data_IF_172660410954
#
_entry.id   IF_172660410954
#
_cell.length_a   1.000
_cell.length_b   1.000
_cell.length_c   1.000
_cell.angle_alpha   90.00
_cell.angle_beta   90.00
_cell.angle_gamma   90.00
#
_symmetry.space_group_name_H-M   'P 1'
#
loop_
_entity.id
_entity.type
_entity.pdbx_description
1 polymer ?
#
# COMPACT_ATOMS: atom_id res chain seq x y z
N UNK A 1 -5.63 19.99 -9.15
CA UNK A 1 -6.01 18.75 -9.35
C UNK A 1 -4.94 18.00 -10.46
N UNK A 2 -4.25 18.40 -11.71
CA UNK A 2 -3.39 18.29 -12.32
C UNK A 2 -1.82 17.81 -11.46
N UNK A 3 -1.59 19.14 -10.79
CA UNK A 3 -0.17 19.39 -10.15
C UNK A 3 -0.60 18.51 -8.83
N UNK A 4 -1.60 18.07 -8.46
CA UNK A 4 -1.63 16.92 -7.54
C UNK A 4 -1.62 15.32 -8.21
N UNK A 5 -1.55 15.34 -9.38
CA UNK A 5 -1.53 14.24 -10.10
C UNK A 5 0.02 14.04 -10.77
N UNK A 6 0.31 15.21 -10.93
CA UNK A 6 1.85 15.33 -11.27
C UNK A 6 2.60 14.98 -10.24
N UNK A 7 2.72 15.68 -8.82
CA UNK A 7 3.04 15.51 -7.66
C UNK A 7 3.02 13.82 -7.10
N UNK A 8 1.95 13.29 -7.63
CA UNK A 8 1.68 11.76 -6.92
C UNK A 8 2.58 11.05 -7.75
N UNK A 9 2.80 11.41 -8.83
CA UNK A 9 3.40 10.84 -10.53
C UNK A 9 4.65 10.98 -9.77
N UNK A 10 5.31 12.12 -9.50
CA UNK A 10 7.32 12.53 -8.98
C UNK A 10 7.36 11.83 -7.85
N UNK A 11 6.16 11.77 -6.89
CA UNK A 11 6.65 10.95 -5.84
C UNK A 11 6.48 9.61 -5.51
N UNK A 12 5.64 8.48 -6.05
CA UNK A 12 5.08 7.08 -5.86
C UNK A 12 5.89 6.67 -4.92
N UNK A 13 6.75 6.69 -5.12
CA UNK A 13 7.80 5.82 -3.77
C UNK A 13 7.53 6.37 -2.76
N UNK A 14 7.73 7.89 -2.53
CA UNK A 14 7.47 8.33 -1.45
C UNK A 14 6.23 8.22 -0.62
N UNK A 15 5.38 8.45 -1.36
CA UNK A 15 3.74 8.18 -0.96
C UNK A 15 3.83 6.78 -0.69
N UNK A 16 3.77 5.57 -0.96
CA UNK A 16 3.99 4.50 -1.04
C UNK A 16 4.96 4.14 0.32
N UNK A 17 5.99 4.73 0.49
CA UNK A 17 6.53 4.54 1.75
C UNK A 17 6.15 5.09 2.99
N UNK A 18 5.39 6.46 2.76
CA UNK A 18 4.46 6.89 4.22
C UNK A 18 2.78 6.06 4.52
N UNK A 19 2.28 5.77 3.54
CA UNK A 19 1.52 4.79 3.33
C UNK A 19 1.38 3.86 4.50
N UNK A 20 2.65 2.93 4.22
CA UNK A 20 3.22 2.00 5.10
C UNK A 20 3.73 2.09 6.43
N UNK A 21 4.71 3.18 6.61
CA UNK A 21 5.34 3.25 7.61
C UNK A 21 4.28 4.22 9.11
N UNK A 22 3.86 5.24 8.55
CA UNK A 22 2.59 6.36 9.08
C UNK A 22 1.80 5.43 10.19
N UNK A 23 0.99 4.52 9.36
CA UNK A 23 -0.12 3.51 9.70
C UNK A 23 0.40 2.39 11.02
N UNK A 24 1.81 2.10 10.52
CA UNK A 24 2.47 1.06 11.40
C UNK A 24 3.07 1.83 12.36
N UNK A 25 3.58 3.30 12.65
CA UNK A 25 4.32 4.07 13.68
C UNK A 25 2.91 4.15 14.26
N UNK A 26 1.80 4.20 13.83
CA UNK A 26 0.77 5.07 14.63
C UNK A 26 -0.09 3.54 15.70
N UNK A 27 -0.12 2.81 14.85
CA UNK A 27 -0.57 0.89 15.39
C UNK A 27 -0.08 0.56 16.25
N UNK A 28 2.00 0.81 16.07
CA UNK A 28 2.95 0.41 17.42
C UNK A 28 2.87 1.46 18.69
N UNK A 29 2.37 2.40 18.23
CA UNK A 29 2.80 3.93 19.35
C UNK A 29 1.54 3.67 20.01
N UNK A 30 -0.21 3.00 19.50
CA UNK A 30 -1.53 2.40 20.20
C UNK A 30 -1.10 1.91 21.13
N UNK A 31 -0.85 0.44 20.24
CA UNK A 31 -0.46 -0.77 20.87
C UNK A 31 0.63 -0.36 22.30
N UNK A 32 1.48 0.10 22.72
CA UNK A 32 2.52 0.52 23.23
C UNK A 32 1.69 1.11 24.74
N UNK A 33 0.51 1.76 24.24
CA UNK A 33 -0.13 2.57 25.29
C UNK A 33 -1.06 1.53 26.06
N UNK A 34 -1.51 0.22 25.67
CA UNK A 34 -2.46 -0.69 25.80
C UNK A 34 -2.46 -1.93 26.30
N UNK A 35 -1.06 -2.22 25.68
CA UNK A 35 -0.20 -3.72 26.23
C UNK A 35 1.00 -3.57 26.49
N UNK A 36 1.27 -4.49 27.75
CA UNK A 36 2.60 -4.49 28.20
C UNK A 36 3.84 -4.68 27.34
N UNK A 37 4.27 -3.81 27.69
CA UNK A 37 5.77 -3.96 26.17
C UNK A 37 6.76 -5.44 26.46
N UNK A 38 7.11 -5.86 25.11
CA UNK A 38 7.77 -6.55 25.12
C UNK A 38 8.37 -6.25 24.06
N UNK A 39 10.00 -6.62 24.11
CA UNK A 39 11.12 -6.13 23.56
C UNK A 39 11.30 -6.85 22.00
N UNK A 40 10.30 -8.28 21.82
CA UNK A 40 9.40 -8.23 20.52
C UNK A 40 9.00 -7.39 19.67
N UNK A 41 7.78 -6.69 20.29
CA UNK A 41 7.46 -5.63 19.72
C UNK A 41 8.84 -4.49 19.03
N UNK A 42 9.60 -3.78 19.55
CA UNK A 42 10.35 -3.21 18.69
C UNK A 42 11.08 -3.75 17.16
N UNK A 43 11.03 -5.19 17.18
CA UNK A 43 11.84 -6.10 16.00
C UNK A 43 10.68 -5.73 15.21
N UNK A 44 9.74 -6.36 15.54
CA UNK A 44 8.20 -6.60 14.54
C UNK A 44 8.26 -4.72 13.95
N UNK A 45 8.43 -4.06 14.85
CA UNK A 45 8.33 -2.43 14.35
C UNK A 45 9.28 -2.43 13.53
N UNK A 46 10.72 -2.46 13.78
CA UNK A 46 11.70 -2.51 13.07
C UNK A 46 11.86 -3.11 11.74
N UNK A 47 11.29 -4.45 11.80
CA UNK A 47 11.15 -4.78 10.39
C UNK A 47 10.27 -4.27 9.04
N UNK A 48 8.42 -4.17 9.99
CA UNK A 48 8.11 -3.31 9.66
C UNK A 48 8.08 -1.73 8.72
N UNK A 49 8.97 -1.13 9.71
CA UNK A 49 9.16 -0.04 8.92
C UNK A 49 10.50 -0.33 7.66
N UNK A 50 11.57 -0.65 8.20
CA UNK A 50 12.85 -0.73 7.47
C UNK A 50 12.50 -2.06 6.22
N UNK A 51 11.75 -2.42 6.54
CA UNK A 51 11.89 -3.99 5.16
C UNK A 51 10.26 -3.38 4.47
N UNK A 52 9.36 -2.92 5.35
CA UNK A 52 7.83 -2.62 4.93
C UNK A 52 8.03 -1.61 3.92
N UNK A 53 8.23 -0.31 4.67
CA UNK A 53 8.70 0.78 3.79
C UNK A 53 9.22 1.05 2.64
N UNK A 54 10.32 0.19 2.55
CA UNK A 54 11.18 -0.10 0.49
C UNK A 54 10.25 -0.79 -0.30
N UNK A 55 9.71 -1.57 0.25
CA UNK A 55 9.11 -2.57 -0.59
C UNK A 55 7.51 -2.01 -0.88
N UNK A 56 6.85 -1.28 0.45
CA UNK A 56 5.71 -0.64 -0.19
C UNK A 56 6.12 0.26 -1.08
N UNK A 57 7.47 1.44 -1.17
CA UNK A 57 7.58 2.14 -2.10
C UNK A 57 7.77 1.40 -3.59
N UNK A 58 8.61 0.69 -3.62
CA UNK A 58 8.63 -0.25 -4.66
C UNK A 58 7.52 -0.71 -5.29
N UNK A 59 6.51 -1.54 -4.48
CA UNK A 59 5.54 -1.59 -4.93
C UNK A 59 4.33 -0.41 -5.33
N UNK A 60 4.34 0.76 -4.59
CA UNK A 60 3.66 1.74 -5.43
C UNK A 60 3.68 2.13 -6.94
N UNK A 61 5.13 2.38 -6.13
CA UNK A 61 5.94 3.05 -7.96
C UNK A 61 5.75 1.88 -9.33
N UNK A 62 5.26 0.41 -8.88
CA UNK A 62 5.15 -0.26 -9.36
C UNK A 62 3.90 -0.59 -10.27
N UNK A 63 2.91 -0.68 -8.91
CA UNK A 63 1.76 -0.62 -9.73
C UNK A 63 0.88 0.94 -10.59
N UNK A 64 2.01 2.14 -10.37
CA UNK A 64 1.28 3.50 -10.81
C UNK A 64 1.95 3.08 -12.01
N UNK A 65 3.09 2.36 -12.39
CA UNK A 65 3.48 2.57 -13.96
C UNK A 65 2.52 1.77 -14.81
N UNK A 66 1.99 0.48 -14.06
CA UNK A 66 1.39 -0.19 -14.68
C UNK A 66 0.00 0.17 -15.33
N UNK A 67 -0.76 0.84 -14.70
CA UNK A 67 -1.65 1.86 -14.83
C UNK A 67 -1.13 3.01 -16.13
N UNK A 68 -0.61 3.71 -15.74
CA UNK A 68 0.52 4.74 -16.78
C UNK A 68 0.27 3.62 -18.31
N UNK A 69 0.99 2.74 -18.13
CA UNK A 69 1.73 2.01 -19.31
C UNK A 69 0.51 2.04 -20.01
N UNK A 70 -0.51 0.98 -19.10
CA UNK A 70 -2.20 0.82 -19.55
C UNK A 70 -2.73 2.24 -19.91
N UNK A 71 -2.88 3.31 -19.58
CA UNK A 71 -3.22 5.09 -19.88
C UNK A 71 -3.06 5.27 -21.20
N UNK A 72 -1.55 5.09 -21.64
CA UNK A 72 -0.77 5.24 -22.67
C UNK A 72 -0.99 4.31 -23.97
N UNK A 73 -1.24 2.87 -23.75
CA UNK A 73 -1.71 1.90 -24.65
C UNK A 73 -2.67 2.69 -25.29
N UNK A 74 -1.74 1.85 -27.24
CA UNK A 74 -2.95 2.68 -28.30
C UNK A 74 -4.36 1.35 -27.86
N UNK A 75 -4.85 0.45 -27.11
CA UNK A 75 -5.51 -0.60 -26.48
C UNK A 75 -6.85 0.54 -25.77
N UNK A 76 -6.47 1.72 -25.55
CA UNK A 76 -7.41 2.48 -24.46
C UNK A 76 -6.36 3.22 -23.16
N UNK A 77 -7.32 4.18 -23.10
CA UNK A 77 -7.00 4.42 -21.63
C UNK A 77 -7.36 3.40 -20.52
N UNK A 78 -6.63 3.78 -19.16
CA UNK A 78 -6.77 3.14 -18.08
C UNK A 78 -7.91 3.05 -17.24
N UNK A 79 -8.57 2.32 -16.74
CA UNK A 79 -10.22 2.67 -16.24
C UNK A 79 -9.94 2.71 -14.80
N UNK A 80 -11.22 3.06 -13.89
CA UNK A 80 -11.27 3.39 -12.78
C UNK A 80 -10.96 1.71 -12.10
N UNK A 81 -11.51 0.74 -12.89
CA UNK A 81 -11.73 -0.64 -12.49
C UNK A 81 -10.40 -0.89 -12.33
N UNK A 82 -9.64 -0.81 -13.36
CA UNK A 82 -8.12 -1.17 -13.31
C UNK A 82 -7.12 -0.39 -11.99
N UNK A 83 -7.73 0.88 -11.84
CA UNK A 83 -6.81 1.48 -10.68
C UNK A 83 -7.25 0.52 -9.38
N UNK A 84 -8.47 0.36 -9.19
CA UNK A 84 -8.78 -0.71 -7.75
C UNK A 84 -8.48 -2.08 -8.17
N UNK A 85 -8.50 -2.63 -8.80
CA UNK A 85 -7.79 -3.92 -9.29
C UNK A 85 -5.97 -3.75 -8.73
N UNK A 86 -5.50 -2.84 -9.34
CA UNK A 86 -3.95 -2.69 -9.06
C UNK A 86 -4.19 -2.51 -7.49
N UNK A 87 -4.78 -0.77 -7.27
CA UNK A 87 -5.08 -1.01 -5.70
C UNK A 87 -5.10 -2.42 -5.23
N UNK A 88 -6.26 -3.06 -5.18
CA UNK A 88 -6.71 -3.95 -3.89
C UNK A 88 -4.59 -5.36 -4.30
N UNK A 89 -4.88 -5.31 -4.95
CA UNK A 89 -3.16 -6.20 -4.82
C UNK A 89 -2.18 -5.46 -4.19
N UNK A 90 -1.86 -4.27 -4.73
CA UNK A 90 -0.77 -3.54 -3.63
C UNK A 90 -1.07 -3.17 -2.22
N UNK A 91 -2.42 -3.12 -2.32
CA UNK A 91 -2.89 -3.04 -1.08
C UNK A 91 -2.41 -4.55 0.27
N UNK A 92 -2.59 -5.19 -0.51
CA UNK A 92 -2.83 -6.63 -0.11
C UNK A 92 -0.72 -6.86 -0.15
N UNK A 93 -0.33 -6.71 -0.88
CA UNK A 93 1.22 -6.92 -0.77
C UNK A 93 1.91 -6.01 -0.20
N UNK A 94 1.73 -4.35 0.13
CA UNK A 94 1.98 -3.83 1.25
C UNK A 94 2.02 -3.90 2.65
N UNK A 95 0.95 -5.01 2.96
CA UNK A 95 0.28 -4.90 4.22
C UNK A 95 0.94 -6.81 4.39
N UNK A 96 2.03 -7.34 3.84
CA UNK A 96 2.21 -8.66 3.93
C UNK A 96 3.53 -8.44 4.96
N UNK A 97 4.27 -7.35 5.33
CA UNK A 97 5.78 -7.70 5.82
C UNK A 97 5.09 -6.84 7.29
N UNK A 98 4.08 -6.10 7.56
CA UNK A 98 3.87 -5.29 8.98
C UNK A 98 3.26 -6.89 9.54
N UNK A 99 1.93 -7.21 8.58
CA UNK A 99 0.99 -8.50 8.91
C UNK A 99 1.73 -9.38 9.51
N UNK A 100 2.64 -10.50 8.78
CA UNK A 100 3.83 -11.38 8.90
C UNK A 100 4.33 -11.00 10.21
N UNK A 101 4.50 -10.09 10.55
CA UNK A 101 5.42 -9.48 11.74
C UNK A 101 4.65 -10.02 13.14
N UNK A 102 3.76 -10.50 13.06
CA UNK A 102 2.70 -10.59 13.85
C UNK A 102 3.10 -12.12 14.34
N UNK A 103 3.83 -12.98 13.87
CA UNK A 103 3.82 -14.62 14.01
C UNK A 103 5.13 -14.48 14.73
N UNK A 104 5.67 -13.43 14.51
CA UNK A 104 7.38 -13.50 15.73
C UNK A 104 6.75 -13.42 16.86
N UNK A 105 7.39 -14.50 17.29
CA UNK A 105 6.93 -14.47 18.97
C UNK A 105 5.21 -14.90 19.62
N UNK A 106 4.95 -14.81 18.61
CA UNK A 106 2.96 -15.39 19.15
C UNK A 106 2.70 -16.78 19.83
N UNK A 107 1.92 -16.61 20.78
CA UNK A 107 1.37 -17.52 21.82
C UNK A 107 0.63 -18.49 21.31
N UNK A 108 0.33 -18.01 20.71
CA UNK A 108 -1.31 -19.08 19.76
C UNK A 108 -0.83 -18.70 17.98
N UNK A 109 -1.28 -19.40 17.17
CA UNK A 109 -1.14 -19.65 15.37
C UNK A 109 -2.35 -18.71 15.37
N UNK A 110 -3.49 -19.43 16.00
CA UNK A 110 -5.05 -19.32 15.34
C UNK A 110 -5.28 -17.97 15.47
N UNK A 111 -5.30 -17.42 16.44
CA UNK A 111 -5.94 -16.16 16.86
C UNK A 111 -4.25 -14.85 15.83
N UNK A 112 -3.33 -15.51 15.72
CA UNK A 112 -2.58 -14.59 14.72
C UNK A 112 -2.95 -14.82 13.54
N UNK A 113 -3.31 -16.22 12.85
CA UNK A 113 -3.91 -16.02 11.38
C UNK A 113 -5.04 -15.55 11.60
N UNK A 114 -6.12 -15.37 12.31
CA UNK A 114 -7.31 -14.34 12.18
C UNK A 114 -6.85 -13.02 11.62
N UNK A 115 -6.24 -12.26 12.65
CA UNK A 115 -5.54 -11.02 12.39
C UNK A 115 -4.87 -10.62 11.12
N UNK A 116 -3.72 -11.58 10.77
CA UNK A 116 -3.21 -11.11 9.47
C UNK A 116 -3.97 -11.57 8.27
N UNK A 117 -5.27 -12.37 8.29
CA UNK A 117 -6.14 -12.23 7.36
C UNK A 117 -6.98 -11.52 7.40
N UNK A 118 -7.66 -10.71 8.30
CA UNK A 118 -7.79 -9.71 8.60
C UNK A 118 -7.77 -8.57 7.88
N UNK A 119 -6.02 -8.16 8.38
CA UNK A 119 -5.26 -7.41 8.43
C UNK A 119 -4.85 -6.54 6.28
N UNK A 120 -4.56 -8.24 5.78
CA UNK A 120 -4.79 -8.76 4.60
C UNK A 120 -5.98 -8.16 3.79
N UNK A 121 -6.71 -8.71 3.90
CA UNK A 121 -8.23 -8.47 3.45
C UNK A 121 -8.71 -6.39 3.64
N UNK A 122 -8.48 -6.28 4.59
CA UNK A 122 -9.31 -4.75 5.16
C UNK A 122 -7.70 -3.90 3.70
N UNK A 123 -6.36 -4.13 4.06
CA UNK A 123 -5.33 -3.39 3.36
C UNK A 123 -5.99 -3.98 2.01
N UNK A 124 -6.27 -4.53 1.17
CA UNK A 124 -6.98 -4.71 -0.30
C UNK A 124 -7.95 -3.90 -0.32
N UNK A 125 -9.05 -3.73 0.39
CA UNK A 125 -10.11 -3.36 0.22
C UNK A 125 -9.95 -1.61 0.57
N UNK A 126 -9.11 -1.37 0.92
CA UNK A 126 -8.73 0.25 1.32
C UNK A 126 -7.85 0.35 -0.03
N UNK A 127 -7.16 -0.31 -0.61
CA UNK A 127 -6.11 -0.40 -1.50
C UNK A 127 -7.00 0.14 -2.93
N UNK A 128 -7.99 -0.91 -2.70
CA UNK A 128 -9.05 -0.96 -3.86
C UNK A 128 -9.93 0.58 -4.02
N UNK A 129 -10.38 0.65 -2.95
CA UNK A 129 -10.67 2.56 -2.54
C UNK A 129 -9.48 3.67 -3.25
N UNK A 130 -8.70 3.29 -3.01
CA UNK A 130 -7.52 4.58 -2.99
C UNK A 130 -7.15 4.24 -4.51
N UNK A 131 -6.85 3.09 -5.15
CA UNK A 131 -6.26 2.88 -6.08
C UNK A 131 -7.72 3.01 -7.46
N UNK A 132 -9.00 2.72 -7.07
CA UNK A 132 -9.67 3.31 -8.28
C UNK A 132 -9.92 4.98 -8.16
N UNK A 133 -10.16 5.59 -6.57
CA UNK A 133 -10.10 7.34 -6.60
C UNK A 133 -8.92 7.64 -7.65
N UNK A 134 -7.57 7.26 -7.58
CA UNK A 134 -6.39 7.79 -8.19
C UNK A 134 -6.70 7.47 -10.02
N UNK A 135 -7.13 6.23 -9.85
CA UNK A 135 -7.66 5.90 -11.53
C UNK A 135 -8.60 6.90 -12.06
N UNK A 136 -9.67 7.32 -10.93
CA UNK A 136 -10.58 7.97 -11.85
C UNK A 136 -9.99 9.59 -12.05
N UNK A 137 -9.18 10.09 -10.88
CA UNK A 137 -8.67 10.96 -10.97
C UNK A 137 -7.67 11.46 -11.99
N UNK A 138 -6.78 9.93 -12.23
CA UNK A 138 -5.60 9.96 -13.22
C UNK A 138 -6.22 9.69 -15.01
N UNK A 139 -7.34 9.20 -15.19
CA UNK A 139 -8.15 8.81 -15.95
C UNK A 139 -8.50 10.53 -16.15
N UNK A 140 -9.06 11.34 -15.97
CA UNK A 140 -9.84 12.78 -16.16
C UNK A 140 -8.44 13.88 -16.20
N UNK A 141 -7.47 13.52 -15.36
CA UNK A 141 -6.62 14.90 -15.62
C UNK A 141 -4.73 14.97 -16.14
N UNK A 142 -4.52 13.26 -16.37
CA UNK A 142 -3.34 12.67 -16.54
C UNK A 142 -3.81 12.77 -18.69
N UNK A 143 -2.95 13.80 -19.59
CA UNK A 143 -2.92 13.57 -20.79
C UNK A 143 -2.36 12.38 -21.20
N UNK A 144 -2.77 11.80 -22.06
CA UNK A 144 -1.99 10.30 -23.17
C UNK A 144 -0.28 11.47 -24.03
N UNK A 145 0.05 10.63 -23.44
CA UNK A 145 1.51 10.92 -24.27
C UNK A 145 1.26 9.75 -25.64
N UNK A 146 1.09 10.43 -27.18
CA UNK A 146 1.27 9.91 -27.90
C UNK A 146 2.80 9.07 -28.53
N UNK A 147 3.03 8.17 -28.36
CA UNK A 147 4.13 7.02 -29.03
C UNK A 147 5.06 6.81 -27.61
N UNK A 148 4.45 5.69 -26.76
CA UNK A 148 4.90 4.72 -26.14
C UNK A 148 5.25 3.47 -27.21
#
# INVERSE_FOLDING_TARGET
>A
MKKLCDLYVAKAGLIGALYCVIPTLVGFAVMFCVVPFRQVYLYRLAIAVFVGGPVAAYLNRFGLSLWLSKHNSPHGPATVLDGALIGWFLGMAMAVIPAFTHFIASNGMDGTKTIVIAIWFIAGIIGAIIGGSLGFVGAKYLDRRPGG
#
